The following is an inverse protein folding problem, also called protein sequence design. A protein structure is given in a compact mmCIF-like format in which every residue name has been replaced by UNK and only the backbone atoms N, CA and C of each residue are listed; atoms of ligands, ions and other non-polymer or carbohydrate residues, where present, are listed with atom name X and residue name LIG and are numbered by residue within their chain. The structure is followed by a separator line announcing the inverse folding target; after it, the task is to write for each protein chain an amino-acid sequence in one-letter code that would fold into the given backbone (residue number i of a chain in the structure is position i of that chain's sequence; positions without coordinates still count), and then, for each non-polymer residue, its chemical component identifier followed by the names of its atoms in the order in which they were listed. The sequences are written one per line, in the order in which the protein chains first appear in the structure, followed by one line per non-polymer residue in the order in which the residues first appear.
data_IF_970997467940
#
_entry.id   IF_970997467940
#
_cell.length_a   1.000
_cell.length_b   1.000
_cell.length_c   1.000
_cell.angle_alpha   90.00
_cell.angle_beta   90.00
_cell.angle_gamma   90.00
#
_symmetry.space_group_name_H-M   'P 1'
#
loop_
_entity.id
_entity.type
_entity.pdbx_description
1 polymer ?
#
# COMPACT_ATOMS: atom_id res chain seq x y z
N UNK A 1 -10.70 14.44 38.24
CA UNK A 1 -10.43 15.00 36.14
C UNK A 1 -9.09 14.97 36.31
N UNK A 2 -8.66 13.62 35.20
CA UNK A 2 -7.54 13.24 34.49
C UNK A 2 -7.54 14.44 33.07
N UNK A 3 -5.99 15.05 33.74
CA UNK A 3 -5.75 15.86 32.47
C UNK A 3 -4.81 14.95 31.56
N UNK A 4 -5.23 14.36 30.47
CA UNK A 4 -4.56 13.70 29.27
C UNK A 4 -3.16 14.47 29.08
N UNK A 5 -2.03 14.07 29.04
CA UNK A 5 -0.66 14.76 28.71
C UNK A 5 -0.70 14.35 26.94
N UNK A 6 -0.39 15.28 26.31
CA UNK A 6 -0.18 15.26 24.83
C UNK A 6 1.16 14.40 24.74
N UNK A 7 1.61 13.34 24.40
CA UNK A 7 2.83 13.10 23.90
C UNK A 7 3.13 11.17 24.52
N UNK A 8 2.10 10.96 24.55
CA UNK A 8 1.88 9.10 24.82
C UNK A 8 1.73 8.59 23.71
N UNK A 9 2.76 7.72 22.58
CA UNK A 9 2.37 7.35 21.48
C UNK A 9 2.42 5.69 22.28
N UNK A 10 0.76 5.08 21.74
CA UNK A 10 0.24 3.86 22.46
C UNK A 10 1.82 2.77 22.59
N UNK A 11 2.27 2.40 23.29
CA UNK A 11 2.99 1.34 23.00
C UNK A 11 2.74 0.25 21.56
N UNK A 12 3.59 0.58 21.03
CA UNK A 12 4.03 -0.12 19.76
C UNK A 12 3.09 -1.76 20.16
N UNK A 13 1.79 -1.95 19.78
CA UNK A 13 1.32 -2.94 20.35
C UNK A 13 2.14 -3.95 19.57
N UNK A 14 2.89 -4.86 20.02
CA UNK A 14 3.66 -5.91 19.83
C UNK A 14 2.52 -6.78 18.58
N UNK A 15 3.50 -6.67 17.16
CA UNK A 15 2.57 -7.75 16.17
C UNK A 15 2.74 -8.94 16.28
N UNK A 16 1.71 -9.54 17.09
CA UNK A 16 1.54 -11.16 17.36
C UNK A 16 2.25 -12.01 16.49
N UNK A 17 2.75 -13.51 16.65
CA UNK A 17 2.28 -14.06 15.60
C UNK A 17 1.16 -14.71 14.80
N UNK A 18 -0.07 -14.59 15.62
CA UNK A 18 -1.31 -14.65 14.95
C UNK A 18 -1.46 -13.38 13.98
N UNK A 19 -1.04 -12.22 14.33
CA UNK A 19 -1.43 -11.10 13.72
C UNK A 19 -1.04 -10.84 12.14
N UNK A 20 0.63 -11.86 12.44
CA UNK A 20 1.22 -11.99 11.31
C UNK A 20 0.59 -12.66 10.13
N UNK A 21 0.55 -14.11 11.03
CA UNK A 21 -0.34 -14.72 9.93
C UNK A 21 -1.14 -14.52 9.24
N UNK A 22 -2.47 -14.15 10.09
CA UNK A 22 -3.68 -12.72 9.67
C UNK A 22 -3.40 -12.49 8.46
N UNK A 23 -2.46 -11.39 8.98
CA UNK A 23 -1.83 -10.42 7.55
C UNK A 23 -1.42 -11.41 6.04
N UNK A 24 -0.82 -12.46 6.66
CA UNK A 24 -0.27 -13.20 5.22
C UNK A 24 -1.47 -13.89 4.35
N UNK A 25 -2.35 -14.43 5.66
CA UNK A 25 -3.70 -15.02 4.71
C UNK A 25 -4.32 -13.87 3.74
N UNK A 26 -4.54 -12.76 4.77
CA UNK A 26 -5.32 -11.18 4.51
C UNK A 26 -4.76 -11.07 2.63
N UNK A 27 -3.42 -10.84 2.58
CA UNK A 27 -2.57 -10.94 1.64
C UNK A 27 -2.61 -11.83 0.60
N UNK A 28 -2.99 -12.81 0.32
CA UNK A 28 -3.66 -13.84 -0.96
C UNK A 28 -4.66 -13.48 -1.56
N UNK A 29 -5.76 -12.27 -0.79
CA UNK A 29 -6.60 -12.25 -1.71
C UNK A 29 -6.12 -10.71 -2.72
N UNK A 30 -4.91 -9.86 -1.98
CA UNK A 30 -4.29 -9.29 -2.95
C UNK A 30 -3.70 -9.49 -4.06
N UNK A 31 -3.40 -10.54 -3.89
CA UNK A 31 -2.09 -11.84 -4.97
C UNK A 31 -3.17 -12.05 -5.92
N UNK A 32 -4.20 -12.23 -5.73
CA UNK A 32 -5.57 -12.47 -7.04
C UNK A 32 -5.23 -12.04 -8.21
N UNK A 33 -4.89 -11.05 -7.83
CA UNK A 33 -5.40 -9.79 -8.50
C UNK A 33 -4.89 -8.49 -8.84
N UNK A 34 -3.50 -8.17 -9.01
CA UNK A 34 -2.82 -7.25 -8.29
C UNK A 34 -3.31 -5.85 -9.46
N UNK A 35 -3.71 -5.68 -10.49
CA UNK A 35 -4.10 -5.07 -11.39
C UNK A 35 -5.46 -4.05 -11.19
N UNK A 36 -6.36 -5.22 -10.68
CA UNK A 36 -7.76 -5.17 -10.19
C UNK A 36 -7.78 -4.26 -9.09
N UNK A 37 -6.73 -4.90 -8.15
CA UNK A 37 -6.90 -3.95 -6.95
C UNK A 37 -5.94 -3.11 -6.89
N UNK A 38 -5.13 -2.82 -7.23
CA UNK A 38 -4.25 -1.54 -7.49
C UNK A 38 -4.61 -0.51 -8.10
N UNK A 39 -5.71 -0.81 -9.35
CA UNK A 39 -6.98 0.17 -9.52
C UNK A 39 -7.78 0.60 -8.93
N UNK A 40 -8.48 -0.44 -8.19
CA UNK A 40 -9.37 0.22 -7.27
C UNK A 40 -9.14 1.00 -6.30
N UNK A 41 -7.81 0.71 -5.46
CA UNK A 41 -7.54 1.42 -4.26
C UNK A 41 -6.96 2.70 -4.87
N UNK A 42 -6.27 2.95 -5.71
CA UNK A 42 -6.19 4.36 -6.18
C UNK A 42 -7.14 5.09 -6.76
N UNK A 43 -7.93 4.43 -7.60
CA UNK A 43 -9.64 5.05 -7.83
C UNK A 43 -9.83 5.91 -6.59
N UNK A 44 -9.88 5.06 -5.34
CA UNK A 44 -10.89 5.21 -4.21
C UNK A 44 -9.93 6.20 -3.80
N UNK A 45 -8.49 6.21 -3.32
CA UNK A 45 -7.70 6.96 -3.07
C UNK A 45 -7.48 8.45 -3.85
N UNK A 46 -7.67 8.65 -4.69
CA UNK A 46 -7.88 9.90 -5.68
C UNK A 46 -8.65 10.22 -5.72
N UNK A 47 -9.94 9.54 -5.87
CA UNK A 47 -11.49 10.54 -5.19
C UNK A 47 -11.24 11.04 -3.86
N UNK A 48 -11.04 10.34 -2.95
CA UNK A 48 -11.01 10.97 -1.34
C UNK A 48 -10.21 11.87 -1.50
N UNK A 49 -8.85 12.42 -2.24
CA UNK A 49 -7.69 12.60 -2.39
C UNK A 49 -6.79 13.08 -3.38
N UNK A 50 -7.47 14.08 -4.32
CA UNK A 50 -7.30 14.33 -6.12
C UNK A 50 -5.63 15.11 -5.76
N UNK A 51 -5.54 15.34 -4.76
CA UNK A 51 -3.99 16.27 -4.80
C UNK A 51 -3.02 15.37 -5.02
N UNK A 52 -3.14 14.14 -4.51
CA UNK A 52 -2.09 12.83 -4.51
C UNK A 52 -1.97 12.53 -6.18
N UNK A 53 -2.71 12.61 -6.61
CA UNK A 53 -2.16 12.29 -8.22
C UNK A 53 -1.26 12.93 -8.64
N UNK A 54 -0.54 14.16 -7.99
CA UNK A 54 0.05 14.65 -8.08
C UNK A 54 2.05 14.45 -7.83
N UNK A 55 2.26 13.28 -7.28
CA UNK A 55 2.78 12.23 -6.71
C UNK A 55 3.46 11.76 -7.86
N UNK A 56 2.43 11.29 -8.64
CA UNK A 56 2.66 10.38 -9.99
C UNK A 56 2.80 10.90 -11.18
N UNK A 57 2.62 12.18 -11.60
CA UNK A 57 2.23 13.36 -12.49
C UNK A 57 3.41 12.80 -13.64
N UNK A 58 4.91 12.05 -13.54
CA UNK A 58 5.75 11.86 -14.02
C UNK A 58 6.06 10.66 -15.06
N UNK A 59 4.57 9.69 -13.97
CA UNK A 59 3.99 8.73 -14.42
C UNK A 59 2.96 8.07 -15.89
N UNK A 60 2.71 9.35 -16.20
CA UNK A 60 1.45 9.99 -17.00
C UNK A 60 2.36 10.21 -18.35
N UNK A 61 2.34 9.35 -19.52
CA UNK A 61 2.76 9.57 -20.58
C UNK A 61 1.93 9.92 -21.16
N UNK A 62 2.33 11.56 -21.79
CA UNK A 62 1.68 12.62 -22.63
C UNK A 62 0.69 12.41 -23.31
N UNK A 63 0.48 10.89 -23.91
CA UNK A 63 -0.87 10.47 -24.91
C UNK A 63 -1.72 9.32 -24.22
N UNK A 64 -2.19 9.90 -22.68
CA UNK A 64 -3.20 9.68 -21.93
C UNK A 64 -2.97 11.08 -21.05
N UNK A 65 -4.80 10.77 -21.38
CA UNK A 65 -5.40 11.73 -20.26
C UNK A 65 -6.03 10.92 -19.10
N UNK A 66 -6.13 10.21 -18.93
CA UNK A 66 -6.11 9.16 -17.73
C UNK A 66 -5.26 8.45 -17.29
N UNK A 67 -4.60 8.37 -15.77
CA UNK A 67 -3.25 8.25 -15.48
C UNK A 67 -3.63 5.86 -14.96
N UNK A 68 -4.62 6.06 -15.12
CA UNK A 68 -5.23 4.89 -14.90
C UNK A 68 -5.24 3.85 -16.21
N UNK A 69 -4.99 4.51 -17.07
CA UNK A 69 -5.04 4.06 -18.73
C UNK A 69 -2.89 4.35 -18.87
N UNK A 70 -2.46 4.90 -18.27
CA UNK A 70 -0.94 5.04 -18.42
C UNK A 70 -0.67 3.66 -18.23
N UNK A 71 0.35 2.94 -19.10
CA UNK A 71 1.27 1.61 -19.11
C UNK A 71 2.18 1.91 -17.61
N UNK A 72 2.72 2.93 -17.63
CA UNK A 72 3.54 3.23 -16.77
C UNK A 72 3.43 3.12 -15.52
N UNK A 73 2.58 4.19 -15.36
CA UNK A 73 1.43 3.69 -13.88
C UNK A 73 0.83 2.49 -13.45
N UNK A 74 0.03 1.62 -14.28
CA UNK A 74 -0.28 0.29 -14.01
C UNK A 74 0.86 -0.61 -13.43
N UNK A 75 1.98 -0.30 -14.73
CA UNK A 75 3.32 -1.39 -14.23
C UNK A 75 3.78 -1.18 -12.89
N UNK A 76 4.01 0.01 -12.65
CA UNK A 76 4.77 0.74 -11.65
C UNK A 76 3.54 0.72 -10.36
N UNK A 77 1.79 0.38 -10.22
CA UNK A 77 1.65 0.02 -9.55
C UNK A 77 1.12 -1.57 -9.05
N UNK A 78 1.25 -2.39 -10.79
CA UNK A 78 0.42 -3.94 -10.36
C UNK A 78 1.66 -4.35 -10.08
N UNK A 79 3.17 -4.15 -10.37
CA UNK A 79 4.32 -5.16 -11.22
C UNK A 79 5.36 -4.98 -10.04
N UNK A 80 5.09 -3.57 -9.33
CA UNK A 80 6.05 -2.94 -8.46
C UNK A 80 5.71 -2.85 -6.71
N UNK A 81 4.88 -1.71 -6.94
CA UNK A 81 4.29 -1.35 -5.34
C UNK A 81 3.80 -2.81 -4.62
N UNK A 82 2.36 -3.24 -5.08
CA UNK A 82 1.68 -4.19 -4.24
C UNK A 82 2.79 -5.24 -4.31
N UNK A 83 3.25 -5.91 -5.12
CA UNK A 83 4.22 -7.49 -5.23
C UNK A 83 5.41 -6.84 -4.19
N UNK A 84 5.73 -5.25 -4.11
CA UNK A 84 7.04 -5.26 -2.71
C UNK A 84 6.12 -5.20 -1.70
N UNK A 85 4.81 -4.78 -1.35
CA UNK A 85 4.17 -5.01 0.10
C UNK A 85 3.65 -6.53 0.00
N UNK A 86 3.82 -7.35 -0.96
CA UNK A 86 3.63 -8.80 -0.54
C UNK A 86 4.89 -9.60 0.56
N UNK A 87 6.12 -8.83 -0.46
CA UNK A 87 7.16 -9.44 0.07
C UNK A 87 7.21 -9.12 1.62
N UNK A 88 6.94 -7.68 1.99
CA UNK A 88 7.00 -7.43 3.06
C UNK A 88 6.27 -7.80 4.50
N UNK A 89 5.35 -8.16 3.79
CA UNK A 89 4.27 -9.27 4.11
C UNK A 89 4.85 -10.26 4.86
N UNK A 90 4.58 -11.10 3.56
CA UNK A 90 5.67 -12.55 3.72
C UNK A 90 6.91 -12.54 5.09
N UNK A 91 7.93 -11.35 5.01
CA UNK A 91 8.65 -11.27 6.06
C UNK A 91 8.41 -10.81 7.13
N UNK A 92 7.32 -10.60 7.60
CA UNK A 92 7.03 -10.10 9.04
C UNK A 92 7.96 -10.67 10.47
N UNK A 93 8.07 -11.67 10.18
CA UNK A 93 8.94 -12.57 11.01
C UNK A 93 10.26 -12.33 10.80
N UNK A 94 10.84 -11.51 9.95
CA UNK A 94 12.57 -10.99 9.50
C UNK A 94 12.50 -10.00 9.59
N UNK A 95 12.21 -9.10 10.37
CA UNK A 95 12.27 -7.26 10.29
C UNK A 95 13.51 -6.79 10.17
N UNK A 96 14.35 -7.98 10.22
CA UNK A 96 15.81 -7.06 9.82
C UNK A 96 16.42 -7.35 8.28
N UNK A 97 15.42 -8.02 7.48
CA UNK A 97 16.08 -8.68 6.17
C UNK A 97 16.01 -7.18 4.81
N UNK A 98 15.09 -6.24 5.73
CA UNK A 98 14.92 -5.09 4.51
C UNK A 98 15.68 -3.92 4.80
N UNK A 99 17.01 -4.17 5.73
CA UNK A 99 18.05 -3.16 5.10
C UNK A 99 18.49 -2.56 4.30
#
# INVERSE_FOLDING_TARGET
KLKLKCGQSLPLEAITDRDKELAKEAWVQVEFNYVLISKNLFVDWFTQYPQHVNFFKHMIDSSFDDIFTSPKFVRHMANSLLPNLGIIIRNLDRPNDFR
#
